data_IF_042832220619
#
_entry.id   IF_042832220619
#
_cell.length_a   1.000
_cell.length_b   1.000
_cell.length_c   1.000
_cell.angle_alpha   90.00
_cell.angle_beta   90.00
_cell.angle_gamma   90.00
#
_symmetry.space_group_name_H-M   'P 1'
#
loop_
_entity.id
_entity.type
_entity.pdbx_description
1 polymer ?
#
# COMPACT_ATOMS: atom_id res chain seq x y z
N UNK A 1 -40.74 55.03 -35.38
CA UNK A 1 -40.04 54.03 -34.72
C UNK A 1 -40.05 52.44 -34.19
N UNK A 2 -40.12 51.57 -34.31
CA UNK A 2 -40.73 50.51 -34.00
C UNK A 2 -39.84 50.04 -32.50
N UNK A 3 -40.41 49.79 -31.54
CA UNK A 3 -39.82 49.38 -30.65
C UNK A 3 -38.67 47.77 -30.92
N UNK A 4 -37.37 47.76 -30.63
CA UNK A 4 -36.61 46.42 -30.90
C UNK A 4 -37.17 45.42 -29.97
N UNK A 5 -37.95 44.24 -30.12
CA UNK A 5 -37.98 43.51 -28.53
C UNK A 5 -36.27 43.67 -28.14
N UNK A 6 -36.11 44.01 -26.28
CA UNK A 6 -34.65 43.29 -26.02
C UNK A 6 -34.72 42.07 -25.99
N UNK A 7 -34.32 41.34 -26.57
CA UNK A 7 -34.26 40.00 -26.39
C UNK A 7 -33.05 39.79 -25.28
N UNK A 8 -33.81 39.29 -23.95
CA UNK A 8 -33.55 38.97 -22.99
C UNK A 8 -33.08 37.62 -23.42
N UNK A 9 -31.63 37.38 -23.42
CA UNK A 9 -30.89 35.89 -23.74
C UNK A 9 -30.79 35.94 -22.10
N UNK A 10 -31.33 34.87 -21.31
CA UNK A 10 -30.89 34.18 -20.47
C UNK A 10 -29.88 33.57 -19.80
N UNK A 11 -29.04 34.11 -19.22
CA UNK A 11 -27.41 33.24 -19.81
C UNK A 11 -27.66 31.86 -19.32
N UNK A 12 -27.29 30.81 -20.29
CA UNK A 12 -27.43 29.67 -20.13
C UNK A 12 -26.51 28.84 -18.89
N UNK A 13 -27.37 27.80 -18.13
CA UNK A 13 -26.71 27.10 -17.17
C UNK A 13 -25.21 26.72 -17.44
N UNK A 14 -24.14 26.76 -16.41
CA UNK A 14 -23.10 26.74 -17.00
C UNK A 14 -22.93 24.78 -17.16
N UNK A 15 -23.37 24.29 -16.31
CA UNK A 15 -23.50 22.94 -16.37
C UNK A 15 -24.02 22.09 -17.64
N UNK A 16 -25.20 23.18 -18.50
CA UNK A 16 -25.19 22.53 -19.52
C UNK A 16 -24.25 22.32 -21.13
N UNK A 17 -23.62 23.27 -21.11
CA UNK A 17 -22.24 23.48 -22.02
C UNK A 17 -21.42 22.26 -21.87
N UNK A 18 -21.12 21.36 -23.07
CA UNK A 18 -19.87 20.11 -23.29
C UNK A 18 -18.39 20.75 -22.57
N UNK A 19 -17.95 21.89 -22.60
CA UNK A 19 -16.65 21.74 -22.00
C UNK A 19 -16.42 22.05 -20.66
N UNK A 20 -17.65 21.93 -19.47
CA UNK A 20 -17.54 22.01 -18.51
C UNK A 20 -17.29 20.56 -17.63
N UNK A 21 -17.99 19.79 -18.79
CA UNK A 21 -17.71 18.39 -18.05
C UNK A 21 -15.94 17.73 -18.54
N UNK A 22 -15.37 18.56 -19.66
CA UNK A 22 -14.22 17.90 -20.02
C UNK A 22 -12.93 18.55 -18.61
N UNK A 23 -13.71 19.57 -17.99
CA UNK A 23 -12.51 20.55 -17.15
C UNK A 23 -12.93 19.76 -15.71
N UNK A 24 -14.39 19.24 -15.80
CA UNK A 24 -14.81 18.31 -14.30
C UNK A 24 -14.09 17.27 -14.39
N UNK A 25 -14.28 16.30 -15.79
CA UNK A 25 -14.29 15.05 -16.28
C UNK A 25 -12.67 14.38 -15.64
N UNK A 26 -11.72 15.13 -16.47
CA UNK A 26 -10.99 14.95 -16.14
C UNK A 26 -10.24 14.76 -14.67
N UNK A 27 -10.83 16.02 -13.69
CA UNK A 27 -10.18 15.65 -12.24
C UNK A 27 -11.33 14.42 -11.89
N UNK A 28 -12.39 14.24 -11.94
CA UNK A 28 -13.42 13.02 -11.79
C UNK A 28 -12.83 11.72 -12.15
N UNK A 29 -12.29 11.11 -13.23
CA UNK A 29 -11.28 10.26 -13.49
C UNK A 29 -10.15 10.09 -12.50
N UNK A 30 -9.52 10.29 -12.45
CA UNK A 30 -7.97 10.66 -11.47
C UNK A 30 -8.88 10.30 -10.29
N UNK A 31 -9.72 10.61 -9.13
CA UNK A 31 -10.45 10.62 -8.24
C UNK A 31 -10.83 8.94 -8.48
N UNK A 32 -11.20 8.22 -9.55
CA UNK A 32 -12.30 7.40 -9.44
C UNK A 32 -10.64 6.17 -9.69
N UNK A 33 -9.84 6.49 -10.54
CA UNK A 33 -8.73 6.12 -10.61
C UNK A 33 -7.72 5.38 -8.96
N UNK A 34 -7.67 6.68 -8.57
CA UNK A 34 -6.90 6.67 -7.05
C UNK A 34 -7.64 5.91 -6.37
N UNK A 35 -9.22 5.91 -6.06
CA UNK A 35 -10.03 4.84 -5.37
C UNK A 35 -10.02 3.50 -5.82
N UNK A 36 -10.29 3.02 -6.91
CA UNK A 36 -10.17 1.47 -7.71
C UNK A 36 -8.20 1.47 -7.59
N UNK A 37 -7.51 2.05 -7.37
CA UNK A 37 -6.14 1.51 -6.88
C UNK A 37 -6.04 1.21 -5.61
N UNK A 38 -6.37 2.22 -4.94
CA UNK A 38 -6.70 1.84 -3.21
C UNK A 38 -7.84 0.69 -3.12
N UNK A 39 -8.74 0.78 -3.69
CA UNK A 39 -9.15 -0.66 -3.47
C UNK A 39 -8.47 -1.95 -3.75
N UNK A 40 -8.00 -1.96 -4.85
CA UNK A 40 -6.70 -2.75 -5.55
C UNK A 40 -5.89 -3.42 -4.37
N UNK A 41 -5.42 -2.21 -3.99
CA UNK A 41 -3.96 -2.55 -2.83
C UNK A 41 -4.56 -2.90 -1.07
N UNK A 42 -5.72 -2.57 -0.93
CA UNK A 42 -6.24 -3.04 -0.18
C UNK A 42 -6.62 -4.42 -0.03
N UNK A 43 -7.05 -5.30 -1.34
CA UNK A 43 -8.13 -6.24 -1.36
C UNK A 43 -6.67 -7.08 -1.61
N UNK A 44 -6.11 -6.87 -2.65
CA UNK A 44 -4.58 -7.38 -3.03
C UNK A 44 -3.26 -7.56 -2.02
N UNK A 45 -3.29 -6.47 -1.36
CA UNK A 45 -2.61 -6.46 -0.15
C UNK A 45 -2.53 -8.30 0.10
N UNK A 46 -1.53 -8.82 -0.18
CA UNK A 46 -1.08 -10.20 0.72
C UNK A 46 -1.24 -9.55 1.99
N UNK A 47 -2.24 -10.41 2.86
CA UNK A 47 -2.15 -9.72 4.16
C UNK A 47 -0.87 -9.62 5.08
N UNK A 48 -0.35 -8.20 5.40
CA UNK A 48 1.17 -8.17 5.93
C UNK A 48 1.14 -9.11 6.75
N UNK A 49 1.94 -9.79 6.83
CA UNK A 49 2.34 -11.00 7.95
C UNK A 49 1.63 -10.63 9.36
N UNK A 50 0.38 -11.15 9.44
CA UNK A 50 -0.07 -10.58 10.51
C UNK A 50 0.77 -10.36 11.97
N UNK A 51 0.88 -9.13 12.53
CA UNK A 51 1.69 -8.86 13.32
C UNK A 51 1.66 -9.66 14.41
N UNK A 52 0.27 -10.11 14.82
CA UNK A 52 -0.17 -10.67 16.24
C UNK A 52 0.46 -12.32 15.75
N UNK A 53 0.23 -13.02 14.58
CA UNK A 53 0.76 -14.14 13.94
C UNK A 53 1.79 -14.15 14.30
N UNK A 54 3.02 -13.15 13.73
CA UNK A 54 3.91 -13.37 13.72
C UNK A 54 4.51 -13.41 15.51
N UNK A 55 4.25 -12.73 15.86
CA UNK A 55 4.44 -12.36 17.26
C UNK A 55 3.85 -13.53 18.19
N UNK A 56 3.14 -14.08 18.28
CA UNK A 56 2.49 -15.29 18.66
C UNK A 56 3.37 -16.67 18.30
N UNK A 57 3.75 -16.92 17.13
CA UNK A 57 5.09 -17.65 16.62
C UNK A 57 6.61 -17.58 17.39
N UNK A 58 6.50 -16.17 17.17
CA UNK A 58 7.86 -15.54 18.25
C UNK A 58 7.52 -16.13 19.91
N UNK A 59 6.44 -15.92 20.41
CA UNK A 59 6.18 -16.23 21.47
C UNK A 59 6.61 -17.46 22.02
N UNK A 60 5.72 -18.62 21.32
CA UNK A 60 5.65 -19.57 20.99
C UNK A 60 7.30 -20.28 20.89
N UNK A 61 8.02 -19.76 19.90
CA UNK A 61 9.71 -20.25 19.81
C UNK A 61 10.11 -19.81 20.99
N UNK A 62 10.08 -18.75 21.94
CA UNK A 62 10.80 -18.37 23.24
C UNK A 62 10.06 -18.97 24.38
N UNK A 63 8.88 -19.67 24.25
CA UNK A 63 8.77 -20.88 25.28
C UNK A 63 9.58 -21.94 25.40
N UNK A 64 9.88 -21.87 24.17
CA UNK A 64 10.96 -23.62 24.39
C UNK A 64 12.05 -23.56 24.76
N UNK A 65 12.75 -24.45 25.22
CA UNK A 65 14.27 -24.53 26.34
C UNK A 65 15.16 -25.22 25.35
N UNK A 66 15.75 -25.27 25.50
CA UNK A 66 17.44 -25.99 24.67
C UNK A 66 17.84 -25.78 23.18
N UNK A 67 17.92 -26.75 22.45
CA UNK A 67 18.24 -26.72 20.88
C UNK A 67 17.39 -26.58 19.98
N UNK A 68 15.80 -27.02 20.82
CA UNK A 68 14.62 -26.27 20.04
C UNK A 68 13.97 -25.28 19.64
N UNK A 69 14.22 -24.17 20.84
CA UNK A 69 14.08 -23.10 20.48
C UNK A 69 15.07 -22.11 19.78
N UNK A 70 16.04 -22.95 19.34
CA UNK A 70 16.98 -22.12 18.37
C UNK A 70 16.99 -22.55 17.31
N UNK A 71 16.59 -23.63 17.01
CA UNK A 71 15.87 -23.76 15.65
C UNK A 71 14.63 -23.21 15.37
N UNK A 72 13.89 -23.52 16.08
CA UNK A 72 12.56 -22.29 16.07
C UNK A 72 13.06 -20.97 15.64
N UNK A 73 13.75 -20.24 16.29
CA UNK A 73 14.08 -18.65 16.14
C UNK A 73 15.10 -18.65 15.21
N UNK A 74 15.65 -19.63 14.48
CA UNK A 74 16.39 -19.59 12.99
C UNK A 74 15.57 -19.90 12.07
N UNK A 75 14.42 -20.62 12.00
CA UNK A 75 12.99 -20.77 11.11
C UNK A 75 12.35 -19.57 10.76
N UNK A 76 12.05 -18.47 12.08
CA UNK A 76 11.98 -17.20 11.80
C UNK A 76 12.52 -16.26 11.41
N UNK A 77 13.85 -16.08 11.07
CA UNK A 77 14.43 -15.21 10.14
C UNK A 77 14.34 -14.82 9.29
N UNK A 78 13.66 -13.80 8.60
CA UNK A 78 13.27 -13.51 7.27
C UNK A 78 14.68 -13.33 6.37
N UNK A 79 13.96 -14.23 5.51
CA UNK A 79 14.88 -14.96 4.20
C UNK A 79 15.93 -14.29 3.46
N UNK A 80 16.16 -12.72 3.63
CA UNK A 80 16.53 -11.85 3.61
C UNK A 80 18.28 -11.67 4.37
N UNK A 81 18.00 -12.00 5.75
CA UNK A 81 18.74 -12.10 6.56
C UNK A 81 19.95 -13.09 6.52
N UNK A 82 18.89 -14.17 6.03
CA UNK A 82 19.96 -15.81 6.15
C UNK A 82 20.81 -15.67 5.21
N UNK A 83 20.28 -14.80 3.60
CA UNK A 83 21.37 -15.09 2.57
C UNK A 83 22.57 -14.17 2.64
N UNK A 84 22.89 -13.00 3.67
CA UNK A 84 23.91 -12.11 4.16
C UNK A 84 24.59 -12.52 5.30
N UNK A 85 23.89 -13.94 6.27
CA UNK A 85 24.42 -14.55 7.54
C UNK A 85 25.59 -15.67 6.91
N UNK A 86 25.49 -15.90 5.72
CA UNK A 86 26.11 -16.80 4.98
C UNK A 86 27.61 -16.30 4.42
N UNK A 87 27.76 -15.16 4.34
CA UNK A 87 28.33 -14.94 3.42
C UNK A 87 29.73 -14.02 4.87
N UNK A 88 29.67 -14.48 5.83
CA UNK A 88 30.10 -13.44 7.08
C UNK A 88 31.32 -14.71 7.58
N UNK A 89 32.42 -14.94 7.24
CA UNK A 89 33.21 -16.22 7.79
C UNK A 89 33.31 -15.97 9.14
N UNK A 90 33.27 -16.58 10.41
CA UNK A 90 33.12 -16.85 11.64
C UNK A 90 35.00 -16.36 11.93
N UNK A 91 35.35 -15.32 11.81
CA UNK A 91 36.90 -15.04 12.10
C UNK A 91 37.23 -15.44 13.52
N UNK A 92 37.64 -16.78 13.51
CA UNK A 92 38.32 -17.20 14.81
C UNK A 92 39.05 -16.50 15.60
N UNK A 93 39.05 -15.31 16.11
CA UNK A 93 40.34 -14.63 16.91
C UNK A 93 40.82 -15.53 17.88
N UNK A 94 41.77 -15.63 17.80
CA UNK A 94 43.59 -15.87 18.24
C UNK A 94 43.19 -16.81 19.84
N UNK A 95 43.74 -17.96 19.53
CA UNK A 95 44.22 -19.23 20.34
C UNK A 95 45.17 -18.62 20.27
N UNK A 96 46.27 -18.28 21.34
CA UNK A 96 47.85 -18.80 21.42
C UNK A 96 47.67 -20.16 21.86
#
# INVERSE_FOLDING_TARGET
>A
MNPDPMSTDAPEPWWRVGPMWLVVGGPLVVVVAAIGTAVIAIEGADPVLDKAAYQATLEQARRLQGPQRDEALIGLQPAHQARNHAASPVVREGGH
#
